data_IF_217887037132
#
_entry.id   IF_217887037132
#
_cell.length_a   1.000
_cell.length_b   1.000
_cell.length_c   1.000
_cell.angle_alpha   90.00
_cell.angle_beta   90.00
_cell.angle_gamma   90.00
#
_symmetry.space_group_name_H-M   'P 1'
#
loop_
_entity.id
_entity.type
_entity.pdbx_description
1 polymer ?
#
# COMPACT_ATOMS: atom_id res chain seq x y z
N UNK A 1 -0.83 -63.37 26.37
CA UNK A 1 0.52 -63.46 26.53
C UNK A 1 0.77 -61.73 25.87
N UNK A 2 1.74 -61.06 26.37
CA UNK A 2 1.63 -59.46 26.01
C UNK A 2 3.04 -59.15 25.66
N UNK A 3 3.06 -59.06 24.72
CA UNK A 3 4.62 -58.42 24.33
C UNK A 3 4.86 -57.03 24.22
N UNK A 4 5.37 -56.99 25.18
CA UNK A 4 5.56 -55.14 25.68
C UNK A 4 6.38 -54.80 24.74
N UNK A 5 6.17 -53.47 24.09
CA UNK A 5 7.18 -53.02 23.30
C UNK A 5 7.30 -51.41 23.80
N UNK A 6 8.09 -51.46 24.88
CA UNK A 6 8.88 -50.01 25.32
C UNK A 6 9.89 -49.17 24.25
N UNK A 7 9.41 -48.30 24.02
CA UNK A 7 10.51 -47.36 23.25
C UNK A 7 10.57 -45.99 24.42
N UNK A 8 11.55 -45.96 24.75
CA UNK A 8 11.58 -44.57 25.53
C UNK A 8 12.85 -43.44 25.48
N UNK A 9 12.47 -42.21 25.16
CA UNK A 9 13.86 -41.48 24.86
C UNK A 9 14.09 -40.93 23.52
N UNK A 10 14.18 -39.75 22.96
CA UNK A 10 14.05 -38.35 23.68
C UNK A 10 13.49 -37.18 23.18
N UNK A 11 13.45 -36.26 24.01
CA UNK A 11 12.80 -35.44 24.21
C UNK A 11 13.60 -34.39 23.76
N UNK A 12 13.47 -33.57 22.44
CA UNK A 12 14.42 -32.67 21.81
C UNK A 12 13.28 -31.55 21.81
N UNK A 13 13.31 -30.46 23.15
CA UNK A 13 12.85 -28.82 23.30
C UNK A 13 14.29 -28.00 22.48
N UNK A 14 13.80 -28.12 21.61
CA UNK A 14 14.26 -26.58 20.76
C UNK A 14 13.51 -25.47 21.12
N UNK A 15 14.00 -24.90 21.81
CA UNK A 15 13.98 -23.53 22.26
C UNK A 15 14.31 -22.22 21.42
N UNK A 16 13.49 -21.79 20.55
CA UNK A 16 13.92 -20.91 19.70
C UNK A 16 13.31 -19.66 19.94
N UNK A 17 14.09 -18.62 20.84
CA UNK A 17 13.43 -17.26 21.20
C UNK A 17 13.93 -16.44 20.22
N UNK A 18 13.24 -15.57 19.53
CA UNK A 18 13.37 -14.45 18.52
C UNK A 18 14.00 -13.21 19.45
N UNK A 19 14.89 -12.87 18.54
CA UNK A 19 16.26 -11.73 19.55
C UNK A 19 15.89 -10.60 18.13
N UNK A 20 15.46 -9.42 18.46
CA UNK A 20 15.78 -8.44 18.55
C UNK A 20 16.24 -7.53 17.21
N UNK A 21 14.59 -7.00 16.88
CA UNK A 21 14.54 -5.72 16.40
C UNK A 21 15.97 -4.98 15.96
N UNK A 22 15.86 -4.20 14.85
CA UNK A 22 16.95 -3.63 13.93
C UNK A 22 16.68 -2.54 13.62
N UNK A 23 16.36 -1.50 14.80
CA UNK A 23 16.21 -0.19 14.85
C UNK A 23 17.23 0.53 13.99
N UNK A 24 16.69 1.34 12.98
CA UNK A 24 17.82 2.29 12.04
C UNK A 24 17.63 3.31 12.67
N UNK A 25 18.29 3.88 13.49
CA UNK A 25 18.70 5.18 14.17
C UNK A 25 19.75 5.94 13.49
N UNK A 26 19.28 6.93 11.92
CA UNK A 26 20.54 7.40 11.68
C UNK A 26 21.15 8.54 12.81
N UNK A 27 22.58 8.56 12.59
CA UNK A 27 23.38 9.59 13.78
C UNK A 27 23.19 11.10 13.13
N UNK A 28 22.44 11.69 14.08
CA UNK A 28 22.35 13.11 14.63
C UNK A 28 23.99 13.83 14.16
N UNK A 29 24.61 14.55 13.62
CA UNK A 29 26.02 14.78 13.64
C UNK A 29 25.78 16.05 14.75
N UNK A 30 26.05 15.87 16.00
CA UNK A 30 26.46 17.08 16.62
C UNK A 30 27.82 18.12 16.55
N UNK A 31 27.69 19.22 16.32
CA UNK A 31 28.52 20.26 16.13
C UNK A 31 29.43 20.45 17.66
N UNK A 32 30.98 20.19 17.50
CA UNK A 32 31.54 20.74 18.68
C UNK A 32 32.26 21.98 18.65
N UNK A 33 31.43 22.76 20.14
CA UNK A 33 31.91 24.06 20.43
C UNK A 33 33.02 24.33 20.83
N UNK A 34 33.73 25.53 20.65
CA UNK A 34 34.47 26.08 20.90
C UNK A 34 35.92 26.27 20.09
N UNK A 35 36.39 27.30 19.61
CA UNK A 35 37.45 27.85 19.64
C UNK A 35 37.97 29.46 19.54
N UNK A 36 38.03 29.94 20.73
CA UNK A 36 38.52 31.24 21.26
C UNK A 36 38.25 32.75 20.20
N UNK A 37 38.13 33.62 21.36
CA UNK A 37 38.64 35.14 20.78
C UNK A 37 39.89 35.27 20.14
N UNK A 38 40.28 36.20 19.42
CA UNK A 38 41.13 37.11 19.08
C UNK A 38 41.02 37.92 17.91
N UNK A 39 41.15 39.42 18.88
CA UNK A 39 41.00 40.28 18.15
C UNK A 39 42.15 40.69 17.61
N UNK A 40 41.85 41.11 16.21
CA UNK A 40 42.84 42.18 15.76
C UNK A 40 41.68 43.32 15.05
N UNK A 41 42.12 44.55 14.56
CA UNK A 41 41.47 45.54 13.88
C UNK A 41 42.26 46.18 12.61
N UNK A 42 41.50 46.66 11.40
CA UNK A 42 42.12 46.57 10.55
C UNK A 42 43.26 47.25 10.07
N UNK A 43 43.42 46.94 8.55
CA UNK A 43 43.05 48.44 7.95
C UNK A 43 42.39 48.57 5.98
N UNK A 44 41.55 49.54 6.03
CA UNK A 44 40.81 50.00 4.98
C UNK A 44 42.53 50.40 3.80
N UNK A 45 42.26 49.26 2.68
CA UNK A 45 43.25 50.06 1.73
C UNK A 45 42.10 50.60 0.67
N UNK A 46 41.88 51.78 0.38
CA UNK A 46 41.33 52.11 -0.86
C UNK A 46 42.79 52.19 -1.50
N UNK A 47 42.28 51.32 -3.15
CA UNK A 47 42.97 51.26 -4.20
C UNK A 47 42.09 51.24 -4.90
N UNK A 48 42.43 52.25 -6.16
CA UNK A 48 41.59 52.71 -7.56
C UNK A 48 42.57 51.59 -8.08
N UNK A 49 42.37 51.01 -8.94
CA UNK A 49 42.95 50.16 -10.22
C UNK A 49 42.43 49.80 -11.00
N UNK A 50 42.73 50.06 -12.07
CA UNK A 50 41.84 50.54 -13.62
C UNK A 50 41.90 49.00 -14.21
N UNK A 51 40.42 49.35 -15.27
CA UNK A 51 40.13 48.70 -16.50
C UNK A 51 41.00 47.78 -17.05
N UNK A 52 40.98 46.25 -16.78
CA UNK A 52 41.56 45.45 -18.32
C UNK A 52 40.41 44.89 -18.72
N UNK A 53 40.18 44.90 -19.81
CA UNK A 53 39.34 43.98 -20.96
C UNK A 53 40.02 42.71 -20.55
N UNK A 54 39.55 41.78 -20.30
CA UNK A 54 39.48 40.28 -20.90
C UNK A 54 38.52 39.06 -20.38
N UNK A 55 37.97 38.51 -21.31
CA UNK A 55 36.75 37.70 -21.66
C UNK A 55 36.72 36.51 -20.56
N UNK A 56 35.49 36.58 -19.53
CA UNK A 56 34.54 35.41 -19.89
C UNK A 56 33.97 35.63 -18.24
N UNK A 57 32.93 36.03 -18.02
CA UNK A 57 31.88 34.72 -16.38
C UNK A 57 30.58 34.38 -17.32
N UNK A 58 30.92 32.93 -17.45
CA UNK A 58 29.63 32.17 -17.71
C UNK A 58 28.58 32.49 -16.22
N UNK A 59 27.58 32.57 -16.38
CA UNK A 59 26.56 32.94 -15.69
C UNK A 59 25.33 32.92 -16.32
N UNK A 60 24.47 32.69 -15.69
CA UNK A 60 22.72 33.29 -15.84
C UNK A 60 21.74 32.38 -17.23
N UNK A 61 22.20 30.68 -16.78
CA UNK A 61 20.69 29.89 -17.62
C UNK A 61 20.62 29.34 -16.15
N UNK A 62 19.80 29.29 -15.05
CA UNK A 62 19.64 28.51 -13.94
C UNK A 62 17.94 28.31 -14.78
N UNK A 63 17.93 27.37 -15.60
CA UNK A 63 16.72 27.30 -16.12
C UNK A 63 15.70 26.29 -15.20
N UNK A 64 14.59 26.80 -14.58
CA UNK A 64 14.32 25.88 -12.85
C UNK A 64 13.79 25.00 -13.83
N UNK A 65 14.21 23.51 -12.94
CA UNK A 65 14.19 22.57 -13.00
C UNK A 65 12.42 22.92 -11.81
N UNK A 66 11.49 22.93 -12.98
CA UNK A 66 10.31 22.88 -12.06
C UNK A 66 10.34 21.37 -11.52
N UNK A 67 10.14 20.72 -10.59
CA UNK A 67 9.66 19.45 -10.18
C UNK A 67 8.46 19.09 -10.44
N UNK A 68 8.19 18.32 -11.28
CA UNK A 68 6.88 18.14 -11.36
C UNK A 68 6.47 17.18 -9.98
N UNK A 69 5.71 17.58 -8.98
CA UNK A 69 5.61 16.85 -7.96
C UNK A 69 4.08 16.52 -8.50
N UNK A 70 4.14 15.01 -8.62
CA UNK A 70 3.48 13.88 -9.28
C UNK A 70 2.61 13.81 -8.03
N UNK A 71 1.01 14.23 -8.26
CA UNK A 71 0.30 14.11 -7.06
C UNK A 71 0.19 12.76 -7.08
N UNK A 72 0.29 11.73 -5.84
CA UNK A 72 -0.34 10.38 -5.90
C UNK A 72 -1.90 11.24 -5.97
N UNK A 73 -2.34 10.73 -6.89
CA UNK A 73 -3.88 10.43 -7.35
C UNK A 73 -4.17 9.58 -5.79
N UNK A 74 -5.21 10.38 -5.35
CA UNK A 74 -6.19 10.24 -3.97
C UNK A 74 -7.38 9.93 -4.39
N UNK A 75 -7.82 8.70 -4.21
CA UNK A 75 -8.86 8.05 -4.95
C UNK A 75 -10.06 8.49 -4.43
N UNK A 76 -11.13 8.83 -5.02
CA UNK A 76 -12.12 9.44 -4.74
C UNK A 76 -12.88 8.74 -3.61
N UNK A 77 -12.84 8.19 -3.00
CA UNK A 77 -13.40 7.15 -1.70
C UNK A 77 -13.44 7.78 -0.71
N UNK A 78 -14.35 7.82 0.05
CA UNK A 78 -14.72 8.12 1.64
C UNK A 78 -14.37 7.11 2.74
N UNK A 79 -13.42 7.06 3.66
CA UNK A 79 -13.80 5.62 5.04
C UNK A 79 -14.96 6.43 5.98
N UNK A 80 -14.95 4.33 5.91
CA UNK A 80 -16.12 4.52 6.79
C UNK A 80 -16.77 2.94 6.89
N UNK A 81 -17.62 2.89 7.49
CA UNK A 81 -18.65 1.69 7.07
C UNK A 81 -19.54 1.68 5.39
N UNK A 82 -19.33 0.62 4.90
CA UNK A 82 -19.72 0.51 3.27
C UNK A 82 -20.82 -0.80 3.69
N UNK A 83 -21.60 -0.68 2.74
CA UNK A 83 -22.79 -1.65 2.35
C UNK A 83 -21.93 -2.12 0.89
N UNK A 84 -21.84 -3.23 0.53
CA UNK A 84 -21.46 -3.78 -0.81
C UNK A 84 -22.63 -4.84 -0.87
N UNK A 85 -23.45 -4.81 -2.00
CA UNK A 85 -23.98 -5.45 -3.11
C UNK A 85 -23.75 -6.00 -4.21
N UNK A 86 -23.43 -7.37 -4.14
CA UNK A 86 -22.81 -8.22 -5.23
C UNK A 86 -24.59 -9.36 -5.84
N UNK A 87 -24.60 -9.23 -7.17
CA UNK A 87 -24.96 -9.96 -8.21
C UNK A 87 -24.16 -10.86 -8.81
N UNK A 88 -24.11 -12.65 -8.27
CA UNK A 88 -23.31 -13.65 -8.85
C UNK A 88 -23.73 -13.63 -10.55
N UNK A 89 -22.74 -14.11 -11.29
CA UNK A 89 -23.48 -14.58 -13.08
C UNK A 89 -23.09 -16.34 -13.06
N UNK A 90 -23.31 -17.03 -12.80
CA UNK A 90 -23.66 -18.32 -12.95
C UNK A 90 -23.59 -18.88 -14.33
N UNK A 91 -22.84 -18.88 -15.38
CA UNK A 91 -22.74 -19.63 -16.41
C UNK A 91 -23.83 -20.66 -16.71
N UNK A 92 -24.74 -20.98 -17.49
CA UNK A 92 -26.05 -21.82 -17.91
C UNK A 92 -26.99 -22.26 -16.95
N UNK A 93 -26.77 -20.98 -15.90
CA UNK A 93 -28.33 -20.43 -15.22
C UNK A 93 -29.09 -19.76 -15.88
N UNK A 94 -30.78 -19.96 -15.95
CA UNK A 94 -31.42 -19.50 -17.28
C UNK A 94 -32.02 -17.97 -16.23
N UNK A 95 -32.47 -17.51 -15.07
CA UNK A 95 -31.93 -16.76 -14.17
C UNK A 95 -31.17 -16.29 -13.29
N UNK A 96 -30.87 -14.94 -13.17
CA UNK A 96 -29.91 -14.44 -12.25
C UNK A 96 -30.00 -14.58 -11.01
N UNK A 97 -29.36 -14.99 -9.75
CA UNK A 97 -29.20 -15.26 -8.60
C UNK A 97 -29.44 -14.17 -8.00
N UNK A 98 -30.20 -13.74 -6.52
CA UNK A 98 -30.84 -12.96 -5.85
C UNK A 98 -29.22 -12.17 -5.55
N UNK A 99 -29.28 -10.99 -5.41
CA UNK A 99 -28.44 -9.77 -4.84
C UNK A 99 -28.28 -10.18 -3.24
N UNK A 100 -27.06 -10.04 -3.04
CA UNK A 100 -26.59 -11.18 -1.70
C UNK A 100 -25.56 -9.55 -1.32
N UNK A 101 -26.08 -9.00 0.23
CA UNK A 101 -25.26 -7.88 0.63
C UNK A 101 -24.58 -8.28 1.92
N UNK A 102 -23.47 -6.91 2.29
CA UNK A 102 -22.77 -7.53 3.20
C UNK A 102 -22.31 -6.08 2.85
N UNK A 103 -21.70 -5.94 5.13
CA UNK A 103 -21.14 -4.36 5.20
C UNK A 103 -19.88 -4.93 6.03
N UNK A 104 -18.94 -4.09 5.40
CA UNK A 104 -17.45 -3.55 5.68
C UNK A 104 -17.33 -2.34 6.05
N UNK A 105 -16.25 -2.40 6.81
CA UNK A 105 -15.29 -0.88 7.00
C UNK A 105 -13.89 -0.77 6.37
N UNK A 106 -13.91 0.20 5.26
CA UNK A 106 -12.87 0.21 4.34
C UNK A 106 -12.51 1.76 5.02
N UNK A 107 -10.92 1.71 4.28
CA UNK A 107 -9.93 2.79 5.09
C UNK A 107 -8.88 3.16 3.62
N UNK A 108 -8.64 4.18 3.41
CA UNK A 108 -7.57 4.36 2.08
C UNK A 108 -6.12 3.59 2.12
N UNK A 109 -5.99 2.63 3.56
CA UNK A 109 -5.21 1.93 3.34
C UNK A 109 -5.40 0.77 3.07
N UNK A 110 -6.57 -0.06 3.15
CA UNK A 110 -7.67 -1.14 2.56
C UNK A 110 -8.90 -0.99 1.97
N UNK A 111 -8.57 -0.75 0.74
CA UNK A 111 -10.52 0.00 0.22
C UNK A 111 -10.79 -1.45 -1.46
N UNK A 112 -10.03 -2.49 -1.07
CA UNK A 112 -10.53 -3.55 -1.61
C UNK A 112 -11.72 -3.90 -0.36
N UNK A 113 -12.80 -4.72 -1.17
CA UNK A 113 -13.86 -5.68 -0.15
C UNK A 113 -13.94 -6.69 -0.33
N UNK A 114 -12.88 -6.85 1.02
CA UNK A 114 -13.09 -8.10 1.24
C UNK A 114 -14.38 -8.78 1.58
N UNK A 115 -14.97 -9.31 0.88
CA UNK A 115 -16.32 -10.36 1.15
C UNK A 115 -15.76 -11.34 2.28
N UNK A 116 -16.80 -12.10 2.73
CA UNK A 116 -16.18 -13.02 3.79
C UNK A 116 -15.90 -14.31 3.33
N UNK A 117 -16.64 -14.74 2.02
CA UNK A 117 -16.27 -15.90 1.40
C UNK A 117 -14.97 -15.91 0.50
N UNK A 118 -14.33 -14.77 0.50
CA UNK A 118 -13.09 -14.63 -0.27
C UNK A 118 -11.70 -15.34 1.02
N UNK A 119 -12.04 -15.12 2.30
CA UNK A 119 -11.65 -16.17 3.25
C UNK A 119 -10.17 -14.71 3.81
N UNK A 120 -9.50 -14.89 4.77
CA UNK A 120 -8.73 -14.31 5.11
C UNK A 120 -6.96 -14.15 4.81
N UNK A 121 -6.79 -15.56 3.99
CA UNK A 121 -5.24 -15.58 3.71
C UNK A 121 -5.51 -15.24 2.12
N UNK A 122 -5.23 -13.72 1.46
CA UNK A 122 -5.10 -13.37 0.38
C UNK A 122 -4.00 -12.95 -0.09
N UNK A 123 -3.14 -13.46 -0.65
CA UNK A 123 -1.93 -12.53 -0.90
C UNK A 123 -1.89 -11.81 -2.11
N UNK A 124 -1.78 -10.43 -2.37
CA UNK A 124 -1.75 -9.76 -3.30
C UNK A 124 -1.02 -9.44 -4.03
N UNK A 125 -1.17 -10.05 -5.51
CA UNK A 125 -0.40 -10.05 -6.51
C UNK A 125 -0.26 -8.60 -7.23
N UNK A 126 -1.37 -8.36 -7.41
CA UNK A 126 -1.65 -7.09 -8.18
C UNK A 126 -2.03 -5.77 -7.62
N UNK A 127 -1.65 -4.56 -7.43
CA UNK A 127 -2.80 -3.40 -7.05
C UNK A 127 -2.75 -2.31 -7.77
N UNK A 128 -3.29 -1.70 -8.24
CA UNK A 128 -3.20 -0.44 -9.24
C UNK A 128 -4.58 0.44 -8.89
N UNK A 129 -4.19 1.75 -8.74
CA UNK A 129 -5.31 2.40 -8.67
C UNK A 129 -4.44 3.92 -9.64
N UNK A 130 -5.55 3.90 -10.45
CA UNK A 130 -5.34 5.24 -11.55
C UNK A 130 -6.24 6.48 -11.52
N UNK A 131 -6.67 7.41 -10.95
CA UNK A 131 -7.52 8.20 -10.72
C UNK A 131 -8.67 7.40 -9.57
N UNK A 132 -9.61 7.33 -9.91
CA UNK A 132 -10.76 7.15 -8.93
C UNK A 132 -10.91 5.49 -8.95
N UNK A 133 -10.69 4.80 -10.01
CA UNK A 133 -10.47 3.05 -9.81
C UNK A 133 -9.29 2.81 -9.84
N UNK A 134 -9.57 1.20 -8.70
CA UNK A 134 -8.96 0.50 -8.36
C UNK A 134 -9.11 -0.85 -8.92
N UNK A 135 -7.52 -1.85 -9.43
CA UNK A 135 -8.30 -2.76 -10.11
C UNK A 135 -6.71 -3.53 -9.44
N UNK A 136 -7.28 -5.00 -9.24
CA UNK A 136 -6.62 -6.10 -8.05
C UNK A 136 -6.27 -7.50 -9.25
N UNK A 137 -5.77 -8.18 -8.93
CA UNK A 137 -5.18 -9.33 -8.73
C UNK A 137 -4.59 -10.12 -7.54
N UNK A 138 -5.58 -11.17 -7.14
CA UNK A 138 -4.90 -11.41 -5.75
C UNK A 138 -5.31 -13.09 -6.05
N UNK A 139 -4.37 -13.75 -5.11
CA UNK A 139 -4.69 -15.59 -4.85
C UNK A 139 -4.89 -15.71 -3.44
N UNK A 140 -6.28 -16.37 -3.00
CA UNK A 140 -6.54 -16.74 -1.76
C UNK A 140 -6.18 -18.52 -1.90
N UNK A 141 -5.64 -18.55 -0.62
CA UNK A 141 -5.00 -19.83 -0.47
C UNK A 141 -6.11 -20.20 0.87
N UNK A 142 -7.00 -21.32 0.56
CA UNK A 142 -7.51 -21.65 1.89
C UNK A 142 -7.51 -23.27 1.95
N UNK A 143 -8.19 -23.84 2.82
CA UNK A 143 -7.62 -25.36 3.16
C UNK A 143 -8.58 -26.12 1.90
N UNK A 144 -9.62 -25.59 1.56
CA UNK A 144 -10.27 -25.64 0.22
C UNK A 144 -9.69 -25.62 -1.63
N UNK A 145 -9.34 -25.27 -1.19
CA UNK A 145 -7.97 -24.78 -2.40
C UNK A 145 -7.19 -23.69 -2.80
N UNK A 146 -6.64 -23.41 -3.90
CA UNK A 146 -6.46 -21.89 -4.26
C UNK A 146 -7.31 -21.10 -5.17
N UNK A 147 -7.99 -20.14 -5.05
CA UNK A 147 -9.09 -19.54 -5.93
C UNK A 147 -7.94 -17.54 -6.53
N UNK A 148 -7.88 -17.71 -7.38
CA UNK A 148 -7.62 -16.42 -7.82
C UNK A 148 -8.61 -15.81 -7.95
N UNK A 149 -9.06 -13.89 -7.59
CA UNK A 149 -9.60 -13.24 -7.98
C UNK A 149 -9.00 -12.09 -8.39
N UNK A 150 -9.32 -11.38 -9.88
CA UNK A 150 -9.06 -10.20 -10.54
C UNK A 150 -10.42 -9.25 -10.58
N UNK A 151 -10.07 -8.05 -10.04
CA UNK A 151 -11.62 -7.21 -10.09
C UNK A 151 -10.99 -5.79 -10.38
N UNK A 152 -11.86 -4.48 -10.47
CA UNK A 152 -11.95 -3.70 -10.76
C UNK A 152 -13.19 -2.57 -9.76
N UNK A 153 -13.02 -1.65 -8.68
CA UNK A 153 -13.90 -0.98 -8.66
C UNK A 153 -13.32 0.82 -8.75
N UNK A 154 -14.28 1.36 -8.94
CA UNK A 154 -14.57 2.59 -9.41
C UNK A 154 -14.97 3.28 -8.21
N UNK A 155 -14.42 4.14 -7.73
CA UNK A 155 -15.46 4.93 -6.79
C UNK A 155 -15.69 6.56 -6.97
N UNK A 156 -17.12 7.00 -6.34
CA UNK A 156 -17.48 8.08 -6.55
C UNK A 156 -17.69 8.74 -4.79
N UNK A 157 -16.85 8.80 -3.98
CA UNK A 157 -16.77 9.12 -3.23
C UNK A 157 -17.80 8.42 -1.87
N UNK A 158 -19.21 8.08 -2.01
CA UNK A 158 -19.78 7.82 -1.11
C UNK A 158 -20.31 6.54 -1.93
N UNK A 159 -20.29 6.65 -3.12
CA UNK A 159 -20.53 5.26 -3.70
C UNK A 159 -19.39 4.73 -4.84
N UNK A 160 -19.67 3.46 -5.03
CA UNK A 160 -19.09 2.73 -5.94
C UNK A 160 -19.60 1.67 -6.95
N UNK A 161 -18.99 1.39 -7.98
CA UNK A 161 -19.05 0.03 -8.83
C UNK A 161 -18.20 -0.76 -9.07
N UNK A 162 -18.51 -1.43 -9.56
CA UNK A 162 -17.52 -2.90 -10.15
C UNK A 162 -17.51 -4.06 -10.24
N UNK A 163 -16.68 -4.73 -11.10
CA UNK A 163 -16.82 -6.30 -11.31
C UNK A 163 -15.68 -7.16 -10.73
N UNK A 164 -15.83 -8.36 -10.38
CA UNK A 164 -15.01 -9.14 -9.91
C UNK A 164 -15.04 -10.54 -10.68
N UNK A 165 -13.66 -10.96 -11.35
CA UNK A 165 -13.82 -12.05 -11.51
C UNK A 165 -13.09 -13.04 -10.84
N UNK A 166 -13.84 -14.40 -10.15
CA UNK A 166 -13.36 -15.42 -9.53
C UNK A 166 -13.12 -16.50 -10.43
N UNK A 167 -11.83 -17.29 -10.14
CA UNK A 167 -11.47 -18.53 -10.42
C UNK A 167 -11.51 -19.37 -9.34
N UNK A 168 -12.21 -20.47 -9.56
CA UNK A 168 -12.29 -21.55 -8.20
C UNK A 168 -11.78 -22.68 -8.92
N UNK A 169 -10.66 -23.53 -8.68
CA UNK A 169 -10.44 -24.57 -9.40
C UNK A 169 -11.03 -25.20 -11.05
N UNK A 170 -10.38 -23.88 -11.83
CA UNK A 170 -10.84 -23.66 -13.36
C UNK A 170 -12.07 -23.19 -14.07
N UNK A 171 -12.96 -23.15 -12.54
CA UNK A 171 -14.50 -22.38 -13.11
C UNK A 171 -14.53 -21.26 -12.70
N UNK A 172 -14.46 -19.79 -13.55
CA UNK A 172 -14.74 -18.65 -14.10
C UNK A 172 -16.09 -18.47 -13.52
N UNK A 173 -16.61 -17.45 -12.21
CA UNK A 173 -17.50 -16.88 -12.29
C UNK A 173 -17.00 -15.42 -12.02
N UNK A 174 -18.22 -14.43 -12.78
CA UNK A 174 -18.29 -13.30 -12.43
C UNK A 174 -19.32 -12.52 -11.56
N UNK A 175 -18.95 -11.25 -11.16
CA UNK A 175 -20.19 -10.70 -10.19
C UNK A 175 -20.24 -9.43 -10.25
N UNK A 176 -21.03 -8.77 -10.57
CA UNK A 176 -21.50 -6.98 -10.56
C UNK A 176 -21.23 -6.92 -9.15
N UNK A 177 -20.51 -5.64 -9.12
CA UNK A 177 -20.98 -5.15 -7.29
C UNK A 177 -21.02 -3.89 -7.53
N UNK A 178 -22.04 -3.14 -6.18
CA UNK A 178 -22.24 -2.09 -6.04
C UNK A 178 -22.10 -1.53 -4.58
N UNK A 179 -21.37 -0.53 -4.24
CA UNK A 179 -20.96 -0.26 -2.55
C UNK A 179 -21.85 1.16 -2.83
N UNK A 180 -22.33 1.29 -1.27
CA UNK A 180 -22.79 2.66 -0.25
C UNK A 180 -22.14 2.53 0.53
N UNK A 181 -21.70 3.86 1.05
CA UNK A 181 -21.35 4.59 2.30
C UNK A 181 -22.14 4.96 3.46
N UNK A 182 -22.37 3.93 4.70
CA UNK A 182 -23.33 3.98 5.31
C UNK A 182 -22.97 5.15 6.66
N UNK A 183 -21.74 5.45 6.54
CA UNK A 183 -21.01 6.53 7.66
C UNK A 183 -19.62 6.39 8.14
N UNK A 184 -19.27 6.50 8.87
CA UNK A 184 -18.02 6.53 9.88
C UNK A 184 -18.35 4.69 10.45
N UNK A 185 -17.52 4.16 10.71
CA UNK A 185 -16.93 2.75 11.47
C UNK A 185 -17.31 2.96 13.15
N UNK A 186 -18.07 2.11 13.10
CA UNK A 186 -18.54 1.99 14.81
C UNK A 186 -16.93 1.21 15.38
#
# INVERSE_FOLDING_TARGET
>A
MPFSCRIYLAISTANSRPTSNKQIDDPVRQIPSSIRKSRYIAPIDTGEGAMNRTTSVASLLLVALVSAVAKASDINMNPGLWQWTAVLDLPGMPLPLPPTSYTTCISRADFIPKDSQLGRACETIDLKTEGDKVSWNISCSQAAGVTHSKGSITYYGDSAEGTILLDVDGMQLSSTTKGKRLGPCR
#
